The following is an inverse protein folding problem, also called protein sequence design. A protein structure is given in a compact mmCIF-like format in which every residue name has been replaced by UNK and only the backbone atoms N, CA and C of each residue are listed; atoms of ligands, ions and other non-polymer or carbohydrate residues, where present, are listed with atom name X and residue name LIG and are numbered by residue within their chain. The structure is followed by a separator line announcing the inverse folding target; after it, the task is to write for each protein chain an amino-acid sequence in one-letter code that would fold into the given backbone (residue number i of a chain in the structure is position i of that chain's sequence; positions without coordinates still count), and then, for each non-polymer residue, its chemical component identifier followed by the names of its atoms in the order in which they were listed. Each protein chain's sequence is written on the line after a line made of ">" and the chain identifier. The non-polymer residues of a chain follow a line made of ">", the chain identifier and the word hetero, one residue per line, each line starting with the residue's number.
data_IF_229437670623
#
_entry.id   IF_229437670623
#
_cell.length_a   1.000
_cell.length_b   1.000
_cell.length_c   1.000
_cell.angle_alpha   90.00
_cell.angle_beta   90.00
_cell.angle_gamma   90.00
#
_symmetry.space_group_name_H-M   'P 1'
#
loop_
_entity.id
_entity.type
_entity.pdbx_description
1 polymer ?
#
# COMPACT_ATOMS: atom_id res chain seq x y z
N UNK A 1 30.79 15.27 -16.50
CA UNK A 1 31.12 14.02 -17.04
C UNK A 1 31.01 12.88 -16.20
N UNK A 2 29.78 11.97 -16.16
CA UNK A 2 30.33 11.00 -15.16
C UNK A 2 31.00 9.27 -15.49
N UNK A 3 32.04 9.20 -14.76
CA UNK A 3 33.46 8.49 -14.76
C UNK A 3 33.25 7.48 -15.64
N UNK A 4 34.01 6.64 -16.40
CA UNK A 4 34.03 5.47 -17.38
C UNK A 4 33.81 4.51 -16.06
N UNK A 5 33.92 4.33 -15.42
CA UNK A 5 33.78 3.28 -14.17
C UNK A 5 32.38 3.02 -13.76
N UNK A 6 31.67 4.49 -13.35
CA UNK A 6 30.43 4.61 -13.38
C UNK A 6 29.48 4.16 -14.68
N UNK A 7 30.33 4.13 -15.25
CA UNK A 7 28.65 4.06 -16.51
C UNK A 7 28.91 2.55 -16.72
N UNK A 8 30.02 1.83 -16.48
CA UNK A 8 30.46 0.54 -17.05
C UNK A 8 29.82 -0.48 -15.36
N UNK A 9 29.30 0.07 -14.28
CA UNK A 9 29.03 -0.54 -13.19
C UNK A 9 26.76 -0.27 -13.57
N UNK A 10 26.99 1.16 -13.97
CA UNK A 10 25.22 1.22 -14.10
C UNK A 10 25.05 0.45 -15.54
N UNK A 11 25.82 0.00 -16.60
CA UNK A 11 25.29 -1.08 -17.37
C UNK A 11 25.75 -2.50 -17.26
N UNK A 12 26.33 -3.02 -15.81
CA UNK A 12 26.24 -4.66 -15.59
C UNK A 12 25.19 -4.50 -14.41
N UNK A 13 24.18 -3.37 -13.91
CA UNK A 13 23.47 -3.49 -13.53
C UNK A 13 22.13 -3.70 -13.49
N UNK A 14 22.08 -2.91 -15.44
CA UNK A 14 21.35 -3.41 -16.25
C UNK A 14 21.00 -4.81 -16.83
N UNK A 15 22.22 -5.21 -17.16
CA UNK A 15 21.78 -6.70 -17.30
C UNK A 15 21.79 -7.22 -16.08
N UNK A 16 21.73 -7.53 -15.01
CA UNK A 16 21.25 -8.17 -13.86
C UNK A 16 19.95 -8.85 -14.03
N UNK A 17 19.51 -9.97 -14.14
CA UNK A 17 18.04 -10.48 -14.21
C UNK A 17 17.93 -10.08 -12.75
N UNK A 18 16.50 -9.50 -12.24
CA UNK A 18 16.26 -9.91 -10.33
C UNK A 18 15.83 -11.01 -10.16
N UNK A 19 16.84 -12.11 -9.23
CA UNK A 19 16.12 -13.16 -8.57
C UNK A 19 14.63 -12.91 -7.81
N UNK A 20 14.19 -13.93 -8.36
CA UNK A 20 12.86 -14.17 -7.52
C UNK A 20 13.48 -14.66 -6.09
N UNK A 21 12.93 -14.59 -4.45
CA UNK A 21 12.63 -14.78 -3.43
C UNK A 21 12.16 -16.56 -3.16
N UNK A 22 12.84 -16.73 -2.41
CA UNK A 22 11.89 -18.33 -2.80
C UNK A 22 10.64 -17.91 -1.64
N UNK A 23 9.92 -18.75 -1.58
CA UNK A 23 8.33 -18.68 -0.64
C UNK A 23 8.91 -19.64 0.45
N UNK A 24 8.71 -19.42 1.62
CA UNK A 24 8.56 -19.54 2.99
C UNK A 24 7.29 -21.23 2.79
N UNK A 25 6.31 -21.10 2.48
CA UNK A 25 4.91 -21.57 2.92
C UNK A 25 5.51 -22.72 1.31
N UNK A 26 6.01 -22.52 0.41
CA UNK A 26 6.46 -24.00 -0.50
C UNK A 26 7.83 -24.67 0.01
N UNK A 27 8.76 -23.45 0.81
CA UNK A 27 9.83 -24.67 1.37
C UNK A 27 9.01 -25.60 2.37
N UNK A 28 8.24 -25.00 3.45
CA UNK A 28 7.98 -26.52 4.60
C UNK A 28 6.46 -26.99 3.58
N UNK A 29 6.14 -26.32 2.67
CA UNK A 29 5.35 -27.88 1.99
C UNK A 29 4.04 -27.82 2.68
N UNK A 30 3.77 -26.50 2.97
CA UNK A 30 2.24 -26.02 3.73
C UNK A 30 0.98 -26.16 3.72
N UNK A 31 0.61 -26.66 3.40
CA UNK A 31 -0.86 -26.94 2.38
C UNK A 31 -1.96 -26.02 2.46
N UNK A 32 -1.77 -25.58 3.66
CA UNK A 32 -3.14 -24.85 4.03
C UNK A 32 -2.52 -23.68 4.90
N UNK A 33 -2.64 -22.43 4.92
CA UNK A 33 -2.47 -20.53 6.12
C UNK A 33 -3.49 -21.05 7.20
N UNK A 34 -3.35 -21.39 8.25
CA UNK A 34 -4.31 -21.14 9.30
C UNK A 34 -4.00 -20.04 10.26
N UNK A 35 -5.26 -19.41 10.73
CA UNK A 35 -4.78 -18.39 11.53
C UNK A 35 -4.53 -18.46 12.62
N UNK A 36 -4.72 -19.91 12.98
CA UNK A 36 -4.20 -20.35 14.46
C UNK A 36 -2.83 -20.72 14.42
N UNK A 37 -2.00 -20.46 13.36
CA UNK A 37 -0.61 -21.04 13.20
C UNK A 37 0.48 -19.43 13.65
N UNK A 38 0.28 -18.76 14.56
CA UNK A 38 1.00 -17.58 15.12
C UNK A 38 2.03 -17.36 14.82
N UNK A 39 3.21 -18.68 14.86
CA UNK A 39 4.92 -18.62 14.64
C UNK A 39 4.69 -18.96 12.69
N UNK A 40 3.92 -19.06 12.25
CA UNK A 40 3.89 -19.30 10.56
C UNK A 40 3.48 -17.43 10.20
N UNK A 41 2.73 -16.98 10.55
CA UNK A 41 2.34 -15.52 10.43
C UNK A 41 3.13 -15.11 10.91
N UNK A 42 3.49 -14.70 11.97
CA UNK A 42 4.94 -13.51 12.34
C UNK A 42 5.92 -13.85 11.44
N UNK A 43 6.41 -14.78 11.07
CA UNK A 43 7.31 -14.65 10.12
C UNK A 43 6.61 -13.75 8.41
N UNK A 44 5.44 -13.50 7.90
CA UNK A 44 5.27 -12.70 7.12
C UNK A 44 4.75 -11.54 7.58
N UNK A 45 4.99 -11.61 9.45
CA UNK A 45 5.22 -9.85 9.84
C UNK A 45 6.57 -9.33 10.22
N UNK A 46 6.64 -7.70 10.04
CA UNK A 46 7.79 -7.02 10.68
C UNK A 46 7.76 -7.02 12.18
N UNK A 47 8.36 -6.57 13.06
CA UNK A 47 8.98 -6.49 14.30
C UNK A 47 8.08 -5.39 14.35
N UNK A 48 6.97 -4.33 13.96
CA UNK A 48 6.12 -3.31 14.19
C UNK A 48 4.85 -4.07 14.14
N UNK A 49 4.50 -5.43 13.58
CA UNK A 49 3.42 -6.11 13.89
C UNK A 49 2.63 -5.77 12.38
N UNK A 50 3.41 -5.04 11.29
CA UNK A 50 2.58 -4.96 10.20
C UNK A 50 2.82 -6.29 8.75
N UNK A 51 2.61 -6.05 8.34
CA UNK A 51 2.50 -7.56 7.22
C UNK A 51 3.52 -7.35 6.51
N UNK A 52 4.40 -8.14 5.79
CA UNK A 52 5.52 -7.55 5.13
C UNK A 52 4.58 -7.87 3.80
N UNK A 53 5.14 -7.16 2.49
CA UNK A 53 4.69 -7.27 1.17
C UNK A 53 5.34 -8.42 0.43
N UNK A 54 4.34 -8.72 -0.62
CA UNK A 54 4.97 -10.12 -1.43
C UNK A 54 6.13 -9.97 -2.05
N UNK A 55 6.75 -8.86 -2.46
CA UNK A 55 7.77 -9.15 -2.84
C UNK A 55 9.14 -9.81 -1.68
N UNK A 56 9.05 -9.01 -0.77
CA UNK A 56 10.03 -9.53 0.76
C UNK A 56 10.34 -11.23 0.55
N UNK A 57 9.06 -11.51 0.65
CA UNK A 57 8.73 -12.89 1.07
C UNK A 57 8.80 -14.41 -0.03
N UNK A 58 8.48 -13.35 -1.25
CA UNK A 58 8.42 -14.22 -2.71
C UNK A 58 7.45 -14.95 -2.81
N UNK A 59 5.92 -14.35 -2.67
CA UNK A 59 4.54 -15.57 -2.28
C UNK A 59 4.00 -15.08 -3.71
N UNK A 60 3.12 -16.05 -3.93
CA UNK A 60 1.83 -15.66 -4.40
C UNK A 60 0.91 -14.61 -4.40
N UNK A 61 0.30 -14.55 -5.45
CA UNK A 61 -0.80 -12.99 -5.18
C UNK A 61 -2.09 -13.84 -4.12
N UNK A 62 -2.71 -15.22 -5.10
CA UNK A 62 -3.44 -15.83 -3.97
C UNK A 62 -3.10 -16.16 -2.71
N UNK A 63 -1.49 -16.80 -2.12
CA UNK A 63 -1.11 -17.04 -1.20
C UNK A 63 -0.93 -15.39 -0.11
N UNK A 64 -0.65 -14.31 -0.88
CA UNK A 64 -0.57 -13.16 -0.02
C UNK A 64 -1.65 -12.64 0.46
N UNK A 65 -3.35 -13.10 -0.63
CA UNK A 65 -4.47 -12.80 -0.32
C UNK A 65 -4.98 -13.76 1.36
N UNK A 66 -4.65 -14.92 1.46
CA UNK A 66 -4.83 -15.92 1.91
C UNK A 66 -4.08 -15.33 3.31
N UNK A 67 -2.81 -15.17 3.43
CA UNK A 67 -2.22 -14.89 4.48
C UNK A 67 -3.13 -13.78 5.04
N UNK A 68 -3.08 -12.86 4.47
CA UNK A 68 -3.48 -11.30 5.09
C UNK A 68 -4.95 -11.43 5.36
N UNK A 69 -5.68 -12.29 5.24
CA UNK A 69 -7.35 -12.80 6.03
C UNK A 69 -6.69 -13.57 6.42
N UNK A 70 -5.61 -14.21 6.81
CA UNK A 70 -5.45 -15.64 8.27
C UNK A 70 -4.70 -14.69 9.31
N UNK A 71 -3.95 -13.28 8.80
CA UNK A 71 -3.48 -12.65 9.75
C UNK A 71 -4.81 -11.44 10.42
N UNK A 72 -5.85 -11.28 9.42
CA UNK A 72 -6.97 -10.41 10.11
C UNK A 72 -7.58 -11.28 10.97
N UNK A 73 -8.24 -12.42 10.75
CA UNK A 73 -8.39 -13.09 11.35
C UNK A 73 -7.72 -13.54 12.95
N UNK A 74 -7.12 -14.00 12.86
CA UNK A 74 -5.72 -14.09 14.32
C UNK A 74 -5.63 -12.94 14.85
N UNK A 75 -6.06 -11.44 14.56
CA UNK A 75 -5.94 -10.17 15.25
C UNK A 75 -7.15 -9.93 15.72
N UNK A 76 -8.59 -10.19 15.03
CA UNK A 76 -9.88 -10.19 15.50
C UNK A 76 -9.91 -11.19 17.00
N UNK A 77 -9.23 -12.47 16.75
CA UNK A 77 -8.87 -13.21 17.79
C UNK A 77 -8.21 -13.37 18.68
N UNK A 78 -7.65 -11.91 18.65
CA UNK A 78 -6.66 -11.36 19.68
C UNK A 78 -4.90 -12.32 19.43
N UNK A 79 -5.09 -13.33 19.05
CA UNK A 79 -3.74 -14.30 18.88
C UNK A 79 -2.80 -13.13 18.35
N UNK A 80 -2.42 -12.33 17.49
CA UNK A 80 -1.45 -11.35 17.23
C UNK A 80 -2.06 -9.73 17.20
N UNK A 81 -0.70 -9.24 17.64
CA UNK A 81 -0.83 -7.60 17.93
C UNK A 81 -1.27 -6.91 16.65
N UNK A 82 -2.12 -5.68 16.46
CA UNK A 82 -2.27 -5.43 15.42
C UNK A 82 -1.07 -3.65 15.40
N UNK A 83 -0.48 -3.23 16.70
CA UNK A 83 0.69 -2.75 16.33
C UNK A 83 1.79 -3.02 17.82
N UNK A 84 2.81 -2.71 17.25
CA UNK A 84 4.16 -2.90 18.14
C UNK A 84 4.58 -1.65 18.20
N UNK A 85 4.73 -0.53 19.13
CA UNK A 85 5.63 -0.14 19.74
C UNK A 85 6.93 -0.20 19.78
N UNK A 86 8.04 0.01 18.90
CA UNK A 86 9.35 0.17 18.85
C UNK A 86 9.89 1.20 19.60
N UNK A 87 10.16 1.37 21.09
CA UNK A 87 10.94 1.81 22.13
C UNK A 87 12.51 2.21 21.20
N UNK A 88 12.30 3.04 19.93
CA UNK A 88 14.07 4.00 19.47
C UNK A 88 14.14 4.43 21.12
N UNK A 89 15.15 3.60 22.04
CA UNK A 89 15.78 4.65 22.65
C UNK A 89 16.88 5.52 21.89
N UNK A 90 16.43 6.76 21.12
CA UNK A 90 17.35 7.05 20.52
C UNK A 90 17.80 8.07 21.45
N UNK A 91 19.28 7.71 22.06
CA UNK A 91 19.97 8.30 22.86
C UNK A 91 19.83 9.70 22.39
N UNK A 92 19.88 11.12 23.30
CA UNK A 92 19.37 12.41 23.13
C UNK A 92 20.63 12.88 22.06
N UNK A 93 20.42 13.14 20.68
CA UNK A 93 21.30 13.26 19.91
C UNK A 93 21.91 14.75 20.55
N UNK A 94 22.90 14.79 21.09
CA UNK A 94 23.85 16.05 21.41
C UNK A 94 23.70 16.78 20.29
N UNK A 95 22.81 18.08 20.72
CA UNK A 95 23.03 18.86 19.79
C UNK A 95 24.43 19.56 19.83
N UNK A 96 25.30 19.10 18.70
CA UNK A 96 26.32 19.32 18.48
C UNK A 96 26.40 21.18 18.71
N UNK A 97 27.44 21.35 19.23
CA UNK A 97 27.81 22.87 19.88
C UNK A 97 28.22 23.27 18.55
N UNK A 98 28.11 24.46 17.94
CA UNK A 98 27.92 25.06 16.76
C UNK A 98 29.64 24.97 16.40
N UNK A 99 29.96 23.95 15.65
CA UNK A 99 31.10 23.69 14.75
C UNK A 99 30.58 24.99 13.46
N UNK A 100 31.21 26.02 13.94
CA UNK A 100 31.76 26.99 12.67
C UNK A 100 32.70 26.33 11.68
N UNK A 101 32.23 25.57 10.66
CA UNK A 101 32.34 24.65 9.82
C UNK A 101 32.65 26.35 8.54
N UNK A 102 33.30 26.87 8.39
CA UNK A 102 33.72 27.75 7.66
C UNK A 102 33.85 27.49 5.96
N UNK A 103 32.50 26.88 5.52
CA UNK A 103 32.44 26.42 4.91
C UNK A 103 31.34 27.67 3.91
N UNK A 104 30.85 28.62 4.26
CA UNK A 104 30.24 30.00 3.28
C UNK A 104 32.03 30.42 2.33
N UNK A 105 32.93 29.69 1.53
CA UNK A 105 33.78 30.37 0.90
C UNK A 105 33.08 29.64 -1.18
N UNK A 106 32.17 28.91 -0.68
CA UNK A 106 32.40 28.34 -2.07
C UNK A 106 30.75 28.05 -2.25
N UNK A 107 29.41 28.50 -2.06
CA UNK A 107 28.20 28.61 -2.28
C UNK A 107 27.97 29.90 -2.87
N UNK A 108 28.25 30.14 -4.39
CA UNK A 108 28.17 31.34 -4.71
C UNK A 108 26.82 31.81 -4.90
N UNK A 109 25.97 33.12 -5.48
CA UNK A 109 24.65 32.93 -5.24
C UNK A 109 23.69 32.50 -5.62
N UNK A 110 22.84 32.64 -4.93
CA UNK A 110 21.48 31.51 -5.24
C UNK A 110 21.42 32.75 -6.15
N UNK A 111 20.90 31.74 -7.20
CA UNK A 111 20.21 32.52 -8.95
C UNK A 111 19.27 33.01 -8.24
N UNK A 112 18.86 34.25 -8.59
CA UNK A 112 17.31 34.96 -8.58
C UNK A 112 16.50 34.34 -9.12
N UNK A 113 15.08 34.12 -8.48
CA UNK A 113 14.40 33.60 -9.12
C UNK A 113 13.59 34.01 -10.58
N UNK A 114 13.72 33.86 -11.45
CA UNK A 114 13.36 34.38 -12.59
C UNK A 114 11.39 34.44 -12.16
N UNK A 115 11.53 35.89 -12.41
CA UNK A 115 9.88 36.59 -12.16
C UNK A 115 9.47 36.36 -13.62
N UNK A 116 8.41 35.23 -13.52
CA UNK A 116 7.53 34.99 -14.44
C UNK A 116 6.36 35.41 -14.79
N UNK A 117 7.01 36.82 -15.23
CA UNK A 117 5.80 37.78 -15.30
C UNK A 117 5.39 37.50 -16.96
N UNK A 118 4.83 35.81 -16.92
CA UNK A 118 3.91 35.50 -17.62
C UNK A 118 2.71 35.99 -17.66
N UNK A 119 1.88 36.74 -18.05
CA UNK A 119 0.26 36.53 -18.10
C UNK A 119 -0.66 35.54 -18.85
N UNK A 120 -0.67 34.42 -18.32
CA UNK A 120 -1.46 33.60 -18.65
C UNK A 120 -2.37 33.38 -18.18
N UNK A 121 -3.58 34.19 -18.77
CA UNK A 121 -4.99 34.64 -18.18
C UNK A 121 -5.83 33.53 -17.70
N UNK A 122 -5.90 32.70 -16.28
CA UNK A 122 -7.00 31.79 -15.64
C UNK A 122 -8.42 32.11 -16.77
N UNK A 123 -9.03 31.88 -17.73
CA UNK A 123 -9.98 31.80 -18.42
C UNK A 123 -10.96 31.05 -17.31
N UNK A 124 -11.89 31.79 -16.37
CA UNK A 124 -12.78 31.52 -15.76
C UNK A 124 -13.85 30.54 -16.72
N UNK A 125 -13.39 29.49 -16.58
CA UNK A 125 -14.81 28.43 -17.45
C UNK A 125 -15.76 28.72 -16.20
N UNK A 126 -16.84 29.10 -16.36
CA UNK A 126 -18.27 29.36 -15.67
C UNK A 126 -18.67 28.34 -16.20
N UNK A 127 -18.80 27.12 -15.97
CA UNK A 127 -20.12 25.93 -16.68
C UNK A 127 -20.78 26.72 -15.82
N UNK A 128 -22.20 26.76 -16.71
CA UNK A 128 -23.62 27.13 -16.41
C UNK A 128 -24.29 25.78 -16.10
N UNK A 129 -24.79 25.70 -14.76
CA UNK A 129 -25.70 24.34 -14.69
C UNK A 129 -26.61 24.35 -15.69
N UNK A 130 -26.42 23.71 -16.45
CA UNK A 130 -27.93 22.84 -17.34
C UNK A 130 -28.50 21.91 -16.51
N UNK A 131 -29.52 22.50 -16.04
CA UNK A 131 -30.79 21.74 -15.11
C UNK A 131 -31.30 20.66 -16.07
N UNK A 132 -30.62 18.79 -15.56
CA UNK A 132 -30.90 18.14 -16.38
C UNK A 132 -32.51 17.39 -15.09
N UNK A 133 -33.44 17.57 -15.75
CA UNK A 133 -34.79 17.36 -15.47
C UNK A 133 -34.83 16.07 -15.83
N UNK A 134 -34.35 15.11 -14.62
CA UNK A 134 -34.41 13.70 -14.45
C UNK A 134 -36.33 13.42 -14.11
N UNK A 135 -37.00 13.08 -15.20
CA UNK A 135 -38.22 12.59 -15.18
C UNK A 135 -38.10 11.14 -14.74
N UNK A 136 -38.68 11.75 -13.55
CA UNK A 136 -39.11 10.38 -12.81
C UNK A 136 -40.51 10.18 -13.29
N UNK A 137 -40.66 8.59 -14.67
CA UNK A 137 -41.37 7.89 -14.99
C UNK A 137 -41.82 6.64 -13.68
N UNK A 138 -42.75 7.26 -13.12
CA UNK A 138 -43.45 5.59 -12.48
C UNK A 138 -43.81 4.99 -13.01
N UNK A 139 -42.98 4.01 -13.76
CA UNK A 139 -43.82 2.57 -14.18
C UNK A 139 -43.04 1.90 -13.90
N UNK A 140 -43.22 1.10 -12.69
CA UNK A 140 -43.14 -0.52 -12.54
C UNK A 140 -44.81 -0.45 -11.83
N UNK A 141 -46.22 -0.60 -12.37
CA UNK A 141 -46.48 -1.57 -11.33
C UNK A 141 -46.52 -2.78 -11.96
N UNK A 142 -45.82 -3.42 -10.69
CA UNK A 142 -45.65 -5.68 -11.05
C UNK A 142 -46.80 -5.71 -10.02
N UNK A 143 -47.79 -6.02 -9.57
CA UNK A 143 -48.96 -6.59 -9.01
C UNK A 143 -48.23 -7.75 -9.88
N UNK A 144 -48.05 -9.36 -7.94
CA UNK A 144 -48.13 -10.60 -8.67
C UNK A 144 -48.95 -10.61 -7.27
N UNK A 145 -49.94 -10.69 -7.64
CA UNK A 145 -51.59 -11.23 -6.70
C UNK A 145 -51.64 -12.63 -7.32
N UNK A 146 -51.31 -13.46 -7.36
CA UNK A 146 -51.87 -15.31 -7.44
C UNK A 146 -51.84 -16.23 -6.07
N UNK A 147 -52.86 -16.22 -5.84
CA UNK A 147 -53.42 -17.42 -4.73
C UNK A 147 -52.75 -18.80 -5.36
N UNK A 148 -52.13 -19.68 -4.44
CA UNK A 148 -52.43 -20.90 -4.52
C UNK A 148 -52.79 -21.08 -3.47
N UNK A 149 -54.04 -21.63 -2.79
CA UNK A 149 -54.82 -22.39 -2.15
C UNK A 149 -54.70 -23.82 -2.40
N UNK A 150 -53.87 -24.92 -1.89
CA UNK A 150 -54.48 -26.44 -2.05
C UNK A 150 -53.12 -27.24 -0.92
N UNK A 151 -53.91 -27.76 0.44
CA UNK A 151 -53.71 -28.78 0.66
C UNK A 151 -52.57 -29.34 0.81
N UNK A 152 -52.18 -30.17 2.44
CA UNK A 152 -51.60 -31.04 2.18
C UNK A 152 -51.61 -31.83 3.90
N UNK A 153 -52.87 -31.99 4.64
CA UNK A 153 -52.63 -32.95 5.45
C UNK A 153 -52.44 -34.19 5.75
N UNK A 154 -51.17 -35.07 6.19
CA UNK A 154 -50.82 -35.84 6.52
C UNK A 154 -49.63 -35.43 7.84
N UNK A 155 -49.66 -36.07 9.43
CA UNK A 155 -50.47 -37.52 9.68
C UNK A 155 -50.47 -38.03 11.05
#
# INVERSE_FOLDING_TARGET
>A
MTSKSNKLRAQKALLRKPKKRSNVVVTEKIGFVDYKDVNLLQRFMSDRSKLRARRMNGNSVQLQRDIATAVKNAREMALLPYTKRVSATRAPRERGEYGSDDRDRDRGPRRPRRDDSSSGGFSSRTSAPTAQTVEVSPNITAEISTDDSAQGATS
#
